data_IF_098948753527
#
_entry.id   IF_098948753527
#
_cell.length_a   1.000
_cell.length_b   1.000
_cell.length_c   1.000
_cell.angle_alpha   90.00
_cell.angle_beta   90.00
_cell.angle_gamma   90.00
#
_symmetry.space_group_name_H-M   'P 1'
#
loop_
_entity.id
_entity.type
_entity.pdbx_description
1 polymer ?
#
# COMPACT_ATOMS: atom_id res chain seq x y z
N UNK A 1 -5.61 -13.22 3.35
CA UNK A 1 -6.07 -13.22 2.08
C UNK A 1 -4.96 -13.95 1.15
N UNK A 2 -4.26 -12.39 0.98
CA UNK A 2 -3.21 -12.61 -0.14
C UNK A 2 -2.13 -13.76 -0.19
N UNK A 3 -2.33 -14.36 1.35
CA UNK A 3 -1.22 -15.74 1.28
C UNK A 3 -2.10 -17.01 0.78
N UNK A 4 -3.31 -16.64 1.39
CA UNK A 4 -3.99 -18.35 0.86
C UNK A 4 -4.34 -18.55 -0.70
N UNK A 5 -4.34 -17.40 -1.68
CA UNK A 5 -4.75 -17.45 -2.88
C UNK A 5 -3.59 -18.45 -3.78
N UNK A 6 -2.38 -18.55 -3.32
CA UNK A 6 -1.43 -19.79 -3.83
C UNK A 6 -1.76 -20.57 -3.72
N UNK A 7 -2.07 -20.89 -2.58
CA UNK A 7 -2.16 -22.30 -1.81
C UNK A 7 -3.44 -22.87 -2.40
N UNK A 8 -5.14 -22.40 -2.61
CA UNK A 8 -6.27 -22.05 -2.65
C UNK A 8 -5.83 -22.91 -4.48
N UNK A 9 -4.98 -22.00 -5.26
CA UNK A 9 -4.89 -22.11 -6.54
C UNK A 9 -3.81 -23.42 -6.88
N UNK A 10 -3.23 -23.86 -6.21
CA UNK A 10 -2.44 -25.01 -6.49
C UNK A 10 -3.26 -26.31 -5.84
N UNK A 11 -4.16 -26.34 -5.12
CA UNK A 11 -5.05 -27.03 -4.31
C UNK A 11 -6.09 -27.51 -5.55
N UNK A 12 -6.93 -26.34 -6.22
CA UNK A 12 -7.50 -26.50 -7.35
C UNK A 12 -6.71 -27.17 -8.65
N UNK A 13 -5.71 -26.45 -9.03
CA UNK A 13 -5.37 -26.88 -10.16
C UNK A 13 -4.41 -27.87 -10.69
N UNK A 14 -4.15 -28.77 -9.42
CA UNK A 14 -3.56 -29.51 -9.87
C UNK A 14 -3.96 -31.42 -8.78
N UNK A 15 -4.03 -32.09 -9.11
CA UNK A 15 -4.55 -33.34 -8.91
C UNK A 15 -2.92 -34.10 -8.19
N UNK A 16 -2.66 -33.83 -7.39
CA UNK A 16 -1.52 -34.64 -6.12
C UNK A 16 -1.22 -33.49 -5.55
N UNK A 17 -0.13 -34.70 -4.81
CA UNK A 17 0.56 -34.06 -3.75
C UNK A 17 2.31 -32.95 -4.01
N UNK A 18 1.56 -31.79 -3.94
CA UNK A 18 2.56 -30.55 -4.46
C UNK A 18 3.96 -30.91 -3.07
N UNK A 19 5.15 -30.61 -4.06
CA UNK A 19 6.31 -30.35 -2.65
C UNK A 19 5.42 -28.95 -2.14
N UNK A 20 5.12 -29.36 -0.86
CA UNK A 20 4.70 -28.51 0.53
C UNK A 20 5.88 -26.84 0.11
N UNK A 21 6.95 -27.03 0.08
CA UNK A 21 7.96 -26.12 -0.07
C UNK A 21 8.02 -25.25 -0.98
N UNK A 22 7.43 -26.00 -2.08
CA UNK A 22 7.37 -24.51 -3.35
C UNK A 22 5.80 -23.79 -3.33
N UNK A 23 5.30 -24.53 -2.77
CA UNK A 23 4.14 -23.94 -2.58
C UNK A 23 4.16 -22.44 -1.55
N UNK A 24 4.75 -22.85 -0.39
CA UNK A 24 4.98 -22.30 0.89
C UNK A 24 6.07 -21.06 0.26
N UNK A 25 7.40 -20.83 -0.94
CA UNK A 25 8.09 -20.29 -1.22
C UNK A 25 6.87 -19.30 -2.70
N UNK A 26 5.99 -19.64 -3.24
CA UNK A 26 5.16 -19.10 -3.71
C UNK A 26 4.08 -17.77 -3.12
N UNK A 27 3.50 -18.51 -1.66
CA UNK A 27 2.77 -17.85 -0.70
C UNK A 27 3.49 -16.81 -0.34
N UNK A 28 5.17 -17.14 0.09
CA UNK A 28 5.64 -15.97 0.55
C UNK A 28 6.42 -15.08 -0.62
N UNK A 29 6.80 -15.42 -1.86
CA UNK A 29 7.35 -14.58 -2.69
C UNK A 29 6.07 -13.26 -3.43
N UNK A 30 4.76 -14.01 -3.12
CA UNK A 30 3.32 -13.53 -3.78
C UNK A 30 3.23 -12.34 -2.75
N UNK A 31 3.61 -12.48 -1.10
CA UNK A 31 3.45 -11.24 -0.09
C UNK A 31 4.84 -10.94 0.07
N UNK A 32 5.49 -11.29 -0.73
CA UNK A 32 7.31 -10.16 -0.76
C UNK A 32 6.75 -8.76 -1.87
N UNK A 33 6.70 -9.33 -3.11
CA UNK A 33 6.22 -8.70 -3.88
C UNK A 33 5.05 -7.82 -3.73
N UNK A 34 3.99 -8.09 -2.91
CA UNK A 34 2.97 -7.23 -3.19
C UNK A 34 3.09 -5.70 -2.26
N UNK A 35 4.03 -6.87 -0.93
CA UNK A 35 4.78 -5.65 -0.09
C UNK A 35 5.54 -4.54 -0.67
N UNK A 36 6.56 -4.93 -1.67
CA UNK A 36 7.53 -4.18 -2.44
C UNK A 36 6.70 -3.17 -3.39
N UNK A 37 5.89 -3.95 -4.12
CA UNK A 37 4.72 -2.98 -4.70
C UNK A 37 3.84 -2.48 -4.72
N UNK A 38 3.77 -1.82 -3.24
CA UNK A 38 3.74 -0.78 -1.95
C UNK A 38 2.03 -1.07 -2.24
N UNK A 39 1.60 -2.38 -2.38
CA UNK A 39 -0.17 -2.69 -2.86
C UNK A 39 -0.60 -2.64 -1.05
N UNK A 40 -0.18 -2.62 -0.39
CA UNK A 40 -0.82 -2.16 1.06
C UNK A 40 -0.93 -0.63 1.39
N UNK A 41 -0.04 -0.19 0.12
CA UNK A 41 -0.51 1.64 1.05
C UNK A 41 -2.05 2.22 0.78
N UNK A 42 -2.12 2.97 1.69
CA UNK A 42 -3.57 3.18 1.74
C UNK A 42 -3.84 4.63 1.05
N UNK A 43 -3.87 4.05 -0.39
CA UNK A 43 -4.81 4.82 -1.18
C UNK A 43 -5.99 5.43 -0.59
N UNK A 44 -6.48 6.40 -1.28
CA UNK A 44 -7.94 7.09 -0.90
C UNK A 44 -8.92 6.67 -1.98
N UNK A 45 -8.74 6.03 -3.03
CA UNK A 45 -9.65 5.66 -4.22
C UNK A 45 -8.97 4.34 -4.82
N UNK A 46 -8.82 3.12 -4.16
CA UNK A 46 -8.25 1.37 -4.38
C UNK A 46 -9.09 1.08 -6.01
N UNK A 47 -8.27 1.01 -6.35
CA UNK A 47 -8.85 -0.08 -7.84
C UNK A 47 -8.14 -0.87 -8.03
N UNK A 48 -9.20 -2.10 -8.19
CA UNK A 48 -8.95 -3.06 -8.40
C UNK A 48 -8.39 -3.95 -9.92
N UNK A 49 -8.82 -2.96 -10.96
CA UNK A 49 -8.72 -2.85 -12.25
C UNK A 49 -7.32 -2.40 -12.62
N UNK A 50 -6.89 -1.38 -11.67
CA UNK A 50 -5.21 -1.04 -11.71
C UNK A 50 -4.09 -2.24 -11.54
N UNK A 51 -4.85 -2.69 -10.15
CA UNK A 51 -3.72 -3.97 -9.98
C UNK A 51 -4.12 -5.20 -10.51
N UNK A 52 -4.97 -5.35 -11.26
CA UNK A 52 -5.21 -7.09 -12.38
C UNK A 52 -3.87 -7.08 -13.06
N UNK A 53 -3.25 -6.09 -13.77
CA UNK A 53 -2.14 -6.64 -14.66
C UNK A 53 -0.76 -6.73 -13.75
N UNK A 54 -0.62 -6.11 -12.61
CA UNK A 54 0.24 -6.64 -11.69
C UNK A 54 0.14 -7.60 -11.37
N UNK A 55 -0.93 -8.00 -10.65
CA UNK A 55 -1.25 -9.62 -10.17
C UNK A 55 -1.20 -10.71 -11.34
N UNK A 56 -1.70 -10.22 -12.34
CA UNK A 56 -1.19 -11.38 -13.05
C UNK A 56 -0.51 -11.67 -14.10
N UNK A 57 0.50 -10.55 -14.05
CA UNK A 57 2.09 -10.87 -14.65
C UNK A 57 2.46 -11.43 -13.21
N UNK A 58 2.63 -11.04 -12.13
CA UNK A 58 3.59 -11.96 -10.78
C UNK A 58 2.63 -13.31 -10.80
N UNK A 59 1.67 -13.92 -10.94
CA UNK A 59 1.15 -15.09 -11.07
C UNK A 59 1.56 -15.61 -11.86
N UNK A 60 1.41 -15.55 -13.22
CA UNK A 60 2.34 -15.95 -14.57
C UNK A 60 3.82 -16.38 -14.52
N UNK A 61 4.65 -15.31 -13.43
CA UNK A 61 6.41 -15.64 -13.45
C UNK A 61 5.95 -16.70 -12.38
N UNK A 62 5.47 -16.63 -11.64
CA UNK A 62 5.85 -17.79 -10.18
C UNK A 62 5.27 -19.06 -10.78
N UNK A 63 3.95 -19.28 -12.03
CA UNK A 63 3.24 -20.35 -12.02
C UNK A 63 4.34 -20.83 -13.14
N UNK A 64 5.16 -20.01 -14.25
CA UNK A 64 6.24 -20.52 -14.94
C UNK A 64 7.42 -20.60 -14.42
N UNK A 65 8.03 -20.32 -13.33
CA UNK A 65 9.32 -20.58 -12.39
C UNK A 65 8.90 -21.92 -11.84
N UNK A 66 7.76 -22.17 -11.44
CA UNK A 66 7.35 -23.51 -10.77
C UNK A 66 7.29 -24.43 -12.00
N UNK A 67 7.10 -24.70 -13.03
CA UNK A 67 6.69 -25.06 -14.02
C UNK A 67 8.36 -25.90 -14.40
N UNK A 68 9.40 -24.75 -14.60
CA UNK A 68 10.57 -25.00 -15.23
C UNK A 68 11.41 -25.70 -13.81
N UNK A 69 11.01 -25.54 -12.21
CA UNK A 69 11.26 -26.08 -11.48
C UNK A 69 10.88 -27.76 -11.18
N UNK A 70 9.81 -28.07 -11.83
CA UNK A 70 9.15 -29.08 -11.46
C UNK A 70 9.97 -30.03 -12.83
N UNK A 71 10.17 -29.36 -14.30
CA UNK A 71 10.35 -30.12 -15.33
C UNK A 71 12.33 -30.76 -14.84
N UNK A 72 12.71 -29.73 -14.31
CA UNK A 72 14.25 -29.88 -13.75
C UNK A 72 14.64 -30.98 -12.36
N UNK A 73 13.60 -31.07 -11.73
CA UNK A 73 13.75 -31.66 -10.61
C UNK A 73 13.07 -32.84 -10.13
N UNK A 74 11.29 -32.81 -11.10
CA UNK A 74 10.30 -33.77 -10.84
C UNK A 74 10.06 -33.82 -12.08
N UNK A 75 10.48 -34.41 -13.08
CA UNK A 75 9.64 -34.79 -14.41
C UNK A 75 8.60 -35.39 -14.37
N UNK A 76 8.18 -36.37 -13.42
CA UNK A 76 6.93 -37.01 -13.30
C UNK A 76 6.00 -36.02 -12.92
N UNK A 77 5.83 -34.82 -12.38
CA UNK A 77 5.55 -33.78 -12.21
C UNK A 77 4.99 -32.94 -13.18
N UNK A 78 5.64 -32.81 -13.80
CA UNK A 78 5.49 -31.72 -14.92
C UNK A 78 4.43 -31.07 -15.61
N UNK A 79 3.96 -29.64 -15.15
CA UNK A 79 3.09 -29.08 -15.20
C UNK A 79 2.84 -28.53 -16.83
N UNK A 80 2.04 -29.23 -17.62
CA UNK A 80 1.69 -28.38 -19.29
C UNK A 80 0.78 -26.80 -19.28
N UNK A 81 0.61 -26.13 -19.87
CA UNK A 81 1.09 -24.51 -20.14
C UNK A 81 -0.70 -24.34 -19.86
N UNK A 82 -1.73 -25.37 -20.21
CA UNK A 82 -3.18 -25.29 -18.96
C UNK A 82 -2.95 -25.50 -17.56
N UNK A 83 -2.56 -25.94 -17.05
CA UNK A 83 -2.34 -26.15 -15.17
C UNK A 83 -1.66 -24.89 -14.90
N UNK A 84 -0.82 -23.97 -15.80
CA UNK A 84 0.06 -23.00 -15.63
C UNK A 84 -1.13 -21.60 -15.79
N UNK A 85 -1.75 -21.59 -16.79
CA UNK A 85 -3.13 -20.63 -17.25
C UNK A 85 -3.86 -20.80 -16.40
N UNK A 86 -4.44 -21.91 -16.27
CA UNK A 86 -5.78 -22.12 -14.79
C UNK A 86 -5.31 -21.99 -13.54
N UNK A 87 -4.12 -22.12 -13.46
CA UNK A 87 -3.44 -21.60 -11.86
C UNK A 87 -3.31 -20.17 -11.47
N UNK A 88 -2.38 -19.83 -12.68
CA UNK A 88 -2.26 -18.27 -12.43
C UNK A 88 -3.50 -17.29 -12.76
N UNK A 89 -4.57 -17.77 -13.25
CA UNK A 89 -5.73 -17.47 -13.59
C UNK A 89 -6.78 -17.40 -12.17
N UNK A 90 -6.56 -18.42 -11.71
CA UNK A 90 -7.15 -19.20 -10.19
C UNK A 90 -6.83 -17.99 -9.40
N UNK A 91 -5.47 -18.04 -8.91
CA UNK A 91 -4.58 -17.11 -8.15
C UNK A 91 -5.27 -15.66 -8.09
N UNK A 92 -5.07 -15.32 -9.44
CA UNK A 92 -5.61 -13.85 -10.07
C UNK A 92 -6.64 -13.49 -9.66
N UNK A 93 -7.74 -14.40 -10.56
CA UNK A 93 -9.31 -14.31 -9.48
C UNK A 93 -9.36 -14.16 -7.76
N UNK A 94 -8.68 -15.37 -7.63
CA UNK A 94 -8.52 -14.98 -5.82
C UNK A 94 -8.22 -13.61 -5.28
N UNK A 95 -7.31 -13.69 -5.62
CA UNK A 95 -6.47 -12.13 -5.23
C UNK A 95 -7.27 -10.94 -5.43
N UNK A 96 -7.94 -10.75 -6.24
CA UNK A 96 -9.36 -9.83 -7.18
C UNK A 96 -10.15 -9.61 -6.68
N UNK A 97 -10.69 -11.18 -6.19
CA UNK A 97 -11.73 -11.46 -5.30
C UNK A 97 -11.57 -10.62 -3.45
N UNK A 98 -10.84 -11.18 -3.16
CA UNK A 98 -10.04 -11.03 -1.90
C UNK A 98 -10.37 -8.91 -1.65
N UNK A 99 -9.02 -8.55 -2.33
CA UNK A 99 -8.75 -7.15 -2.58
C UNK A 99 -10.13 -6.30 -2.53
N UNK A 100 -11.06 -6.93 -3.53
CA UNK A 100 -12.52 -6.30 -3.79
C UNK A 100 -13.47 -6.23 -2.32
N UNK A 101 -13.50 -7.58 -1.83
CA UNK A 101 -13.85 -7.73 -0.89
C UNK A 101 -13.67 -6.77 0.60
N UNK A 102 -12.20 -6.58 0.71
CA UNK A 102 -11.29 -6.05 1.42
C UNK A 102 -11.51 -4.08 1.31
N UNK A 103 -11.61 -3.88 -0.08
CA UNK A 103 -11.62 -2.65 -0.74
C UNK A 103 -13.61 -2.40 0.05
N UNK A 104 -14.42 -3.12 -0.43
CA UNK A 104 -15.89 -3.22 -0.25
C UNK A 104 -15.89 -2.77 1.20
N UNK A 105 -15.56 -3.98 2.05
CA UNK A 105 -15.47 -3.20 3.58
C UNK A 105 -15.08 -2.23 4.02
N UNK A 106 -13.46 -1.62 3.76
CA UNK A 106 -13.19 -0.44 3.92
C UNK A 106 -14.05 0.68 3.77
N UNK A 107 -14.74 0.55 2.30
CA UNK A 107 -15.37 1.72 1.76
C UNK A 107 -16.73 1.86 2.52
N UNK A 108 -17.34 0.61 2.64
CA UNK A 108 -18.33 0.35 3.85
C UNK A 108 -18.52 0.75 5.22
N UNK A 109 -16.56 0.73 5.92
CA UNK A 109 -16.36 1.05 6.93
C UNK A 109 -16.16 2.60 6.76
N UNK A 110 -15.40 3.08 5.81
CA UNK A 110 -15.73 4.72 5.59
C UNK A 110 -16.79 5.76 5.66
N UNK A 111 -17.82 4.68 5.27
CA UNK A 111 -19.12 5.52 4.83
C UNK A 111 -19.50 5.88 6.41
N UNK A 112 -19.30 4.33 7.35
CA UNK A 112 -20.41 4.45 8.20
C UNK A 112 -19.63 5.28 9.67
N UNK A 113 -18.32 5.48 9.42
CA UNK A 113 -17.36 6.21 10.11
C UNK A 113 -16.62 7.08 9.65
N UNK A 114 -17.22 8.14 9.03
CA UNK A 114 -16.01 9.07 8.10
C UNK A 114 -15.15 9.86 9.05
N UNK A 115 -13.85 9.91 8.36
CA UNK A 115 -13.06 10.69 9.28
C UNK A 115 -13.55 12.05 9.23
N UNK A 116 -12.80 12.91 10.44
CA UNK A 116 -12.95 14.35 10.62
C UNK A 116 -11.55 14.85 9.17
N UNK A 117 -12.22 15.54 8.91
CA UNK A 117 -10.51 16.34 7.90
C UNK A 117 -11.04 17.75 7.54
N UNK A 118 -9.74 18.30 7.89
CA UNK A 118 -9.81 20.11 8.00
C UNK A 118 -9.21 20.08 6.22
N UNK A 119 -9.69 21.17 5.66
CA UNK A 119 -9.36 21.62 4.08
C UNK A 119 -8.70 23.18 4.30
N UNK A 120 -7.33 23.30 3.93
CA UNK A 120 -6.62 24.17 3.55
C UNK A 120 -6.36 24.68 2.29
N UNK A 121 -6.72 25.91 2.49
CA UNK A 121 -6.80 26.93 1.30
C UNK A 121 -7.96 27.54 1.01
N UNK A 122 -8.13 28.60 0.04
CA UNK A 122 -8.65 29.54 -0.54
C UNK A 122 -9.27 29.07 -2.12
N UNK A 123 -10.31 29.90 -2.18
CA UNK A 123 -10.60 30.25 -3.74
C UNK A 123 -11.35 29.00 -4.39
N UNK A 124 -11.58 29.11 -5.31
CA UNK A 124 -12.85 28.01 -6.33
C UNK A 124 -12.11 26.60 -5.79
N UNK A 125 -10.99 26.44 -5.70
CA UNK A 125 -10.40 25.33 -6.03
C UNK A 125 -10.99 24.57 -4.39
N UNK A 126 -10.62 25.38 -3.36
CA UNK A 126 -10.92 24.44 -1.92
C UNK A 126 -12.14 24.79 -1.98
N UNK A 127 -13.52 25.56 -1.80
CA UNK A 127 -14.45 25.11 -2.66
C UNK A 127 -15.44 23.88 -2.95
N UNK A 128 -14.37 23.66 -4.07
CA UNK A 128 -14.84 22.65 -4.77
C UNK A 128 -13.92 21.02 -4.49
N UNK A 129 -13.34 21.42 -3.63
CA UNK A 129 -12.56 19.85 -2.73
C UNK A 129 -13.78 19.73 -1.56
N UNK A 130 -14.07 21.06 -0.86
CA UNK A 130 -15.34 20.69 0.04
C UNK A 130 -16.46 20.14 -0.09
N UNK A 131 -16.90 20.45 -1.46
CA UNK A 131 -18.07 20.28 -2.09
C UNK A 131 -18.27 18.91 -2.48
N UNK A 132 -16.48 18.32 -2.83
CA UNK A 132 -16.67 17.06 -3.57
C UNK A 132 -16.53 15.94 -2.03
N UNK A 133 -15.79 16.11 -1.33
CA UNK A 133 -16.12 15.48 0.02
C UNK A 133 -17.12 15.52 1.04
N UNK A 134 -18.17 16.84 1.17
CA UNK A 134 -19.72 16.36 1.44
C UNK A 134 -20.24 15.17 0.78
N UNK A 135 -20.62 15.62 -0.40
CA UNK A 135 -21.24 15.34 -1.80
C UNK A 135 -20.90 13.61 -1.74
N UNK A 136 -19.41 13.15 -1.22
CA UNK A 136 -19.26 11.93 -1.68
C UNK A 136 -18.43 11.22 -0.55
N UNK A 137 -19.59 11.15 1.19
CA UNK A 137 -18.90 10.07 2.07
C UNK A 137 -17.76 9.10 1.83
N UNK A 138 -18.05 8.35 0.25
CA UNK A 138 -17.39 6.89 -0.01
C UNK A 138 -15.84 7.03 0.05
N UNK A 139 -15.52 8.43 0.42
CA UNK A 139 -13.25 8.69 0.45
C UNK A 139 -13.26 8.27 1.85
N UNK A 140 -14.34 8.31 2.68
CA UNK A 140 -13.98 8.16 4.15
C UNK A 140 -13.60 9.43 4.83
N UNK A 141 -13.73 10.63 4.01
CA UNK A 141 -13.35 12.19 4.75
C UNK A 141 -14.69 12.91 4.83
N UNK A 142 -14.89 13.49 6.05
CA UNK A 142 -15.83 14.33 6.42
C UNK A 142 -15.28 15.95 6.33
N UNK A 143 -15.21 16.68 5.32
CA UNK A 143 -14.94 18.32 5.97
C UNK A 143 -15.84 18.34 7.28
N UNK A 144 -14.57 18.95 7.97
CA UNK A 144 -14.98 19.54 9.38
C UNK A 144 -14.64 21.39 9.54
N UNK A 145 -14.21 21.59 8.75
CA UNK A 145 -13.40 23.33 8.70
C UNK A 145 -12.69 23.72 8.01
N UNK A 146 -12.83 24.76 7.00
CA UNK A 146 -12.23 25.03 6.36
C UNK A 146 -11.26 26.70 6.85
N UNK A 147 -9.78 26.19 6.23
CA UNK A 147 -8.59 26.95 6.84
C UNK A 147 -8.18 27.62 5.87
N UNK A 148 -8.55 29.06 6.08
CA UNK A 148 -8.17 30.35 5.25
C UNK A 148 -7.09 31.56 5.55
N UNK A 149 -6.37 31.51 4.47
CA UNK A 149 -5.17 32.58 5.03
C UNK A 149 -5.79 34.01 5.79
N UNK A 150 -5.23 34.76 6.81
CA UNK A 150 -5.27 35.81 7.22
C UNK A 150 -5.10 36.66 6.19
N UNK A 151 -6.64 37.80 6.05
CA UNK A 151 -6.69 38.74 5.38
C UNK A 151 -7.42 38.75 4.35
N UNK A 152 -7.50 36.98 3.65
CA UNK A 152 -8.61 36.58 2.60
C UNK A 152 -10.29 37.42 2.77
N UNK A 153 -10.39 38.00 1.31
CA UNK A 153 -11.78 38.81 1.82
C UNK A 153 -13.10 37.67 1.74
N UNK A 154 -14.00 38.55 2.42
CA UNK A 154 -15.28 38.27 2.74
C UNK A 154 -16.30 37.30 1.90
N UNK A 155 -15.96 37.33 0.14
CA UNK A 155 -16.22 36.11 -0.86
C UNK A 155 -15.61 34.68 -0.39
N UNK A 156 -14.54 34.70 0.54
CA UNK A 156 -13.80 33.35 0.05
C UNK A 156 -13.95 32.94 1.60
N UNK A 157 -14.32 33.91 3.06
CA UNK A 157 -14.93 33.65 4.47
C UNK A 157 -16.69 33.36 4.00
N UNK A 158 -17.22 33.75 2.67
CA UNK A 158 -18.71 33.36 2.95
C UNK A 158 -18.67 31.93 1.94
N UNK A 159 -18.98 31.04 3.04
CA UNK A 159 -19.55 29.59 2.54
C UNK A 159 -19.60 29.45 1.24
N UNK A 160 -18.66 28.58 0.59
CA UNK A 160 -18.84 27.24 0.20
C UNK A 160 -20.76 26.64 -0.08
N UNK A 161 -21.18 25.96 -0.92
CA UNK A 161 -22.31 25.27 -0.75
C UNK A 161 -22.53 24.44 0.62
N UNK A 162 -21.82 24.27 1.03
CA UNK A 162 -21.65 23.60 2.34
C UNK A 162 -21.43 24.19 3.73
N UNK A 163 -21.79 24.29 4.73
CA UNK A 163 -21.94 25.15 6.05
C UNK A 163 -20.58 25.16 7.13
N UNK A 164 -19.39 25.31 6.64
CA UNK A 164 -18.31 24.56 7.49
C UNK A 164 -17.61 26.08 8.42
N UNK A 165 -17.34 25.72 9.24
CA UNK A 165 -16.44 26.99 10.45
C UNK A 165 -15.33 27.29 9.69
N UNK A 166 -14.94 28.23 9.30
CA UNK A 166 -13.86 29.04 8.70
C UNK A 166 -12.61 29.28 10.06
N UNK A 167 -11.95 28.70 9.61
CA UNK A 167 -10.26 29.37 10.66
C UNK A 167 -9.46 29.94 10.02
N UNK A 168 -8.97 30.78 10.99
CA UNK A 168 -8.23 32.03 10.24
C UNK A 168 -6.92 31.90 10.79
N UNK A 169 -6.79 31.65 12.17
CA UNK A 169 -5.77 31.30 12.81
C UNK A 169 -5.01 29.97 13.15
N UNK A 170 -4.06 29.52 13.23
CA UNK A 170 -3.28 28.42 13.55
C UNK A 170 -3.74 27.99 14.83
N UNK A 171 -3.96 28.89 16.12
CA UNK A 171 -4.53 28.79 17.32
C UNK A 171 -5.76 27.69 17.33
N UNK A 172 -6.51 28.93 16.29
CA UNK A 172 -7.86 28.14 16.16
C UNK A 172 -8.01 26.92 15.30
N UNK A 173 -7.37 26.61 14.54
CA UNK A 173 -6.85 25.06 13.95
C UNK A 173 -6.22 24.26 14.81
N UNK A 174 -5.38 24.25 15.67
CA UNK A 174 -4.93 23.44 16.69
C UNK A 174 -6.18 23.05 17.62
N UNK A 175 -6.81 24.17 17.96
CA UNK A 175 -8.16 23.70 18.85
C UNK A 175 -9.41 22.83 17.98
N UNK A 176 -9.48 23.19 16.50
CA UNK A 176 -10.64 22.27 15.85
C UNK A 176 -10.05 20.87 15.77
N UNK A 177 -8.68 20.85 15.38
CA UNK A 177 -7.93 19.46 15.39
C UNK A 177 -8.47 18.76 16.67
N UNK A 178 -8.48 18.97 17.79
CA UNK A 178 -8.22 18.63 19.27
C UNK A 178 -9.47 18.39 19.35
N UNK A 179 -11.08 19.38 19.11
CA UNK A 179 -12.28 19.15 19.23
C UNK A 179 -12.99 18.59 18.35
N UNK A 180 -12.89 18.20 17.11
CA UNK A 180 -13.45 17.18 15.99
C UNK A 180 -12.65 16.13 15.73
N UNK A 181 -11.24 15.74 16.37
CA UNK A 181 -10.59 14.59 16.23
C UNK A 181 -9.92 14.54 15.16
N UNK A 182 -9.59 15.45 14.54
CA UNK A 182 -8.99 15.74 13.21
C UNK A 182 -7.94 14.65 12.67
N UNK A 183 -8.29 14.28 11.52
CA UNK A 183 -7.36 12.80 11.74
C UNK A 183 -7.06 13.35 10.07
N UNK A 184 -7.45 13.96 9.24
CA UNK A 184 -6.82 14.11 7.72
C UNK A 184 -6.76 15.71 7.39
N UNK A 185 -5.78 16.27 6.93
CA UNK A 185 -5.88 17.63 6.21
C UNK A 185 -5.30 17.71 5.24
N UNK A 186 -6.26 18.29 4.62
CA UNK A 186 -6.56 17.74 3.02
C UNK A 186 -5.77 19.81 2.52
N UNK A 187 -4.63 20.12 1.97
CA UNK A 187 -4.39 21.27 1.05
C UNK A 187 -4.49 21.31 -0.20
N UNK A 188 -4.92 22.30 -0.45
CA UNK A 188 -5.47 22.67 -1.52
C UNK A 188 -4.46 23.26 -2.86
N UNK A 189 -3.18 23.97 -1.89
CA UNK A 189 -2.20 24.47 -2.47
C UNK A 189 -0.98 23.78 -1.97
N UNK A 190 0.29 23.89 -2.56
CA UNK A 190 1.55 23.34 -2.33
C UNK A 190 1.37 24.29 -0.68
N UNK A 191 1.72 23.84 0.96
CA UNK A 191 2.31 24.68 1.69
C UNK A 191 2.95 25.37 1.51
N UNK A 192 3.88 25.53 0.34
CA UNK A 192 5.09 26.82 0.07
C UNK A 192 4.50 27.51 -0.35
N UNK A 193 3.34 27.54 -1.37
CA UNK A 193 2.64 28.93 -1.99
C UNK A 193 1.61 28.98 -0.90
N UNK A 194 1.51 28.65 0.42
CA UNK A 194 -0.36 28.67 1.20
C UNK A 194 0.65 29.57 2.44
N UNK A 195 -0.25 30.79 3.10
CA UNK A 195 0.40 31.68 3.56
C UNK A 195 0.29 30.60 4.73
N UNK A 196 1.29 30.93 5.95
CA UNK A 196 1.55 30.13 7.01
C UNK A 196 1.41 28.48 6.85
N UNK A 197 1.08 28.24 5.37
CA UNK A 197 1.42 26.63 4.95
C UNK A 197 2.53 25.79 5.83
N UNK A 198 3.83 26.07 5.97
CA UNK A 198 4.12 25.18 6.53
C UNK A 198 4.19 24.91 8.10
N UNK A 199 3.99 26.21 8.96
CA UNK A 199 4.03 26.05 9.48
C UNK A 199 2.65 25.35 10.24
N UNK A 200 1.60 25.36 9.77
CA UNK A 200 0.13 24.31 9.26
C UNK A 200 0.69 22.65 9.21
N UNK A 201 1.29 23.11 8.02
CA UNK A 201 1.99 21.41 7.86
C UNK A 201 2.77 21.03 9.03
N UNK A 202 3.43 21.19 9.92
CA UNK A 202 4.23 21.20 11.19
C UNK A 202 3.38 20.81 12.18
N UNK A 203 2.41 21.73 12.08
CA UNK A 203 1.07 21.50 13.77
C UNK A 203 0.37 20.26 13.13
N UNK A 204 -0.11 20.59 12.00
CA UNK A 204 -1.06 19.31 12.07
C UNK A 204 -0.29 17.89 11.55
N UNK A 205 0.86 17.74 11.28
CA UNK A 205 2.06 16.49 11.36
C UNK A 205 2.16 16.09 12.45
N UNK A 206 2.60 17.60 13.60
CA UNK A 206 2.88 17.26 15.06
C UNK A 206 1.50 16.44 15.56
N UNK A 207 0.06 16.49 15.28
CA UNK A 207 -0.45 16.25 15.86
C UNK A 207 -1.46 14.81 15.48
N UNK A 208 -0.41 14.15 14.78
CA UNK A 208 -0.61 13.20 14.04
C UNK A 208 -1.36 13.31 12.72
N UNK A 209 -2.00 14.17 12.37
CA UNK A 209 -2.89 14.15 11.00
C UNK A 209 -2.10 13.82 9.78
N UNK A 210 -3.03 12.98 9.19
CA UNK A 210 -2.14 12.97 7.82
C UNK A 210 -2.80 13.71 6.77
N UNK A 211 -1.56 14.60 5.82
CA UNK A 211 -1.54 15.86 5.40
C UNK A 211 -1.59 15.00 3.45
N UNK A 212 -2.46 15.87 2.60
CA UNK A 212 -2.61 15.50 1.32
C UNK A 212 -2.96 16.55 1.14
N UNK A 213 -1.89 16.51 -0.47
CA UNK A 213 -2.27 17.59 -1.42
C UNK A 213 -2.83 17.09 -2.45
N UNK A 214 -3.82 18.41 -2.82
CA UNK A 214 -4.75 18.55 -3.75
C UNK A 214 -4.36 18.99 -4.76
N UNK A 215 -4.00 18.64 -6.34
CA UNK A 215 -3.69 19.70 -7.29
C UNK A 215 -4.87 19.87 -8.26
N UNK A 216 -4.74 20.39 -8.59
CA UNK A 216 -6.11 21.01 -9.78
C UNK A 216 -6.05 19.83 -10.84
N UNK A 217 -7.36 19.85 -12.00
CA UNK A 217 -6.99 18.67 -12.83
C UNK A 217 -6.33 19.49 -13.76
N UNK A 218 -5.06 18.76 -14.65
CA UNK A 218 -4.29 19.17 -15.63
C UNK A 218 -2.91 19.67 -14.74
N UNK A 219 -2.55 20.01 -13.26
CA UNK A 219 -1.73 20.27 -12.80
C UNK A 219 -0.74 18.77 -12.92
N UNK A 220 0.30 18.93 -13.30
CA UNK A 220 1.81 17.77 -13.22
C UNK A 220 2.69 18.91 -12.30
N UNK A 221 2.27 18.09 -10.92
CA UNK A 221 3.53 18.81 -10.11
C UNK A 221 4.34 17.68 -9.90
N UNK A 222 5.78 17.82 -10.23
CA UNK A 222 6.57 16.75 -10.54
C UNK A 222 7.01 15.82 -9.52
N UNK A 223 6.03 14.39 -10.18
CA UNK A 223 5.82 13.40 -9.64
C UNK A 223 7.32 12.57 -9.15
N UNK A 224 7.90 11.91 -8.06
CA UNK A 224 8.91 10.62 -8.02
C UNK A 224 7.99 9.61 -9.35
N UNK A 225 9.10 9.09 -10.33
CA UNK A 225 9.04 8.45 -11.29
C UNK A 225 7.49 7.02 -11.05
N UNK A 226 7.82 6.83 -9.20
CA UNK A 226 7.40 5.40 -8.81
C UNK A 226 5.72 5.02 -8.09
N UNK A 227 5.03 6.49 -8.15
CA UNK A 227 3.80 6.61 -7.25
C UNK A 227 2.56 6.87 -8.37
N UNK A 228 1.77 6.18 -8.66
CA UNK A 228 0.90 6.62 -9.97
C UNK A 228 -0.41 7.84 -8.44
N UNK A 229 -0.60 8.66 -8.74
CA UNK A 229 -1.22 10.07 -7.50
C UNK A 229 -2.41 9.04 -7.83
N UNK A 230 -2.80 9.41 -6.22
CA UNK A 230 -4.65 9.39 -6.30
C UNK A 230 -5.71 9.90 -6.35
N UNK A 231 -7.14 9.76 -6.31
CA UNK A 231 -8.08 10.83 -7.15
C UNK A 231 -8.99 10.85 -6.47
N UNK A 232 -9.47 11.99 -6.19
CA UNK A 232 -10.80 12.22 -5.50
C UNK A 232 -11.37 13.65 -5.93
N UNK A 233 -12.81 12.74 -6.78
CA UNK A 233 -13.32 13.48 -7.39
C UNK A 233 -13.30 14.13 -8.80
N UNK A 234 -12.01 14.01 -9.42
CA UNK A 234 -11.36 14.28 -10.34
C UNK A 234 -10.20 15.02 -10.25
N UNK A 235 -10.01 15.39 -8.68
CA UNK A 235 -8.88 15.89 -8.26
C UNK A 235 -7.54 15.01 -8.32
N UNK A 236 -6.17 15.51 -8.61
CA UNK A 236 -4.90 14.34 -8.03
C UNK A 236 -4.68 14.72 -6.68
N UNK A 237 -4.31 13.67 -5.67
CA UNK A 237 -3.83 13.60 -4.49
C UNK A 237 -2.97 12.62 -4.28
N UNK A 238 -1.80 13.67 -3.51
CA UNK A 238 -0.89 13.08 -2.71
C UNK A 238 -0.44 13.26 -1.70
N UNK A 239 0.13 12.45 -0.79
CA UNK A 239 0.41 12.66 0.67
C UNK A 239 1.78 13.46 0.53
N UNK A 240 1.72 14.74 1.74
CA UNK A 240 2.64 15.53 2.01
C UNK A 240 3.73 14.68 2.83
N UNK A 241 2.95 14.08 4.07
CA UNK A 241 3.21 14.23 5.08
C UNK A 241 2.95 12.54 5.24
N UNK A 242 3.91 11.44 4.91
CA UNK A 242 3.83 10.09 5.26
C UNK A 242 4.56 9.87 6.58
N UNK A 243 4.72 10.69 7.48
CA UNK A 243 5.66 10.84 8.83
C UNK A 243 5.39 9.47 9.58
N UNK A 244 3.80 8.27 9.43
CA UNK A 244 3.91 7.86 10.22
C UNK A 244 4.22 6.06 9.30
N UNK A 245 4.18 6.29 8.19
CA UNK A 245 3.71 4.72 7.17
C UNK A 245 5.46 3.88 6.46
N UNK A 246 6.22 4.81 7.23
CA UNK A 246 7.25 4.30 6.94
C UNK A 246 8.09 2.79 7.67
N UNK A 247 7.78 2.44 9.22
CA UNK A 247 7.86 1.25 9.33
C UNK A 247 7.43 0.37 9.15
N UNK A 248 6.73 0.22 8.55
CA UNK A 248 5.69 -0.93 7.71
C UNK A 248 6.65 -1.63 6.77
N UNK A 249 6.81 -0.32 6.06
CA UNK A 249 7.42 -0.29 4.43
C UNK A 249 8.67 -1.31 4.96
N UNK A 250 9.53 -0.74 5.66
CA UNK A 250 10.92 -1.26 6.08
C UNK A 250 11.12 -2.50 7.33
N UNK A 251 9.91 -2.73 7.80
CA UNK A 251 10.05 -4.01 8.55
C UNK A 251 9.34 -4.33 7.33
N UNK A 252 8.55 -4.36 6.69
CA UNK A 252 8.22 -5.68 5.18
C UNK A 252 9.79 -6.05 4.20
N UNK A 253 10.14 -4.91 4.01
CA UNK A 253 11.33 -5.45 3.89
C UNK A 253 12.34 -6.14 4.30
N UNK A 254 12.84 -6.19 5.42
CA UNK A 254 13.16 -6.85 6.36
C UNK A 254 12.51 -8.47 6.85
N UNK A 255 11.61 -8.75 6.75
CA UNK A 255 11.07 -9.90 6.57
C UNK A 255 10.82 -10.83 5.24
N UNK A 256 10.77 -9.72 4.02
CA UNK A 256 11.21 -10.44 2.45
C UNK A 256 12.61 -10.34 2.47
N UNK A 257 14.20 -9.96 3.20
CA UNK A 257 15.11 -10.19 3.15
C UNK A 257 15.58 -11.49 4.21
N UNK A 258 14.81 -11.48 5.42
CA UNK A 258 14.58 -12.28 5.82
C UNK A 258 14.67 -13.83 5.79
N UNK A 259 13.32 -13.91 5.33
CA UNK A 259 12.10 -15.09 4.64
C UNK A 259 13.85 -15.64 3.50
N UNK A 260 13.84 -14.66 2.83
CA UNK A 260 14.49 -14.92 1.40
C UNK A 260 15.78 -15.25 1.80
N UNK A 261 17.10 -15.10 3.14
CA UNK A 261 17.89 -15.70 3.57
C UNK A 261 17.87 -17.04 4.12
N UNK A 262 16.51 -16.71 4.89
CA UNK A 262 16.03 -18.52 5.58
C UNK A 262 15.95 -19.62 4.32
N UNK A 263 15.41 -19.05 3.56
CA UNK A 263 15.13 -19.85 2.17
C UNK A 263 15.87 -20.68 1.87
N UNK A 264 16.79 -19.39 1.09
CA UNK A 264 18.30 -19.48 0.70
C UNK A 264 19.55 -20.36 1.29
N UNK A 265 19.07 -20.68 2.97
CA UNK A 265 19.75 -21.34 3.87
C UNK A 265 19.14 -22.62 3.90
N UNK A 266 18.39 -22.77 3.69
CA UNK A 266 17.64 -23.99 3.71
C UNK A 266 17.89 -24.79 3.01
N UNK A 267 18.28 -24.55 1.37
CA UNK A 267 18.85 -24.48 -0.02
C UNK A 267 20.05 -25.10 0.31
N UNK A 268 21.08 -24.20 0.90
CA UNK A 268 22.18 -24.27 0.98
C UNK A 268 22.65 -25.60 2.19
N UNK A 269 21.78 -25.94 3.26
CA UNK A 269 22.07 -26.77 4.37
C UNK A 269 22.14 -28.16 3.82
N UNK A 270 22.12 -28.71 3.22
CA UNK A 270 22.09 -29.86 2.21
C UNK A 270 23.85 -30.23 1.98
N UNK A 271 24.33 -28.66 0.88
CA UNK A 271 25.28 -28.79 0.47
C UNK A 271 26.70 -29.02 1.75
N UNK A 272 25.90 -27.45 2.78
CA UNK A 272 27.10 -27.56 3.75
C UNK A 272 26.93 -28.57 4.33
N UNK A 273 25.79 -29.08 4.94
CA UNK A 273 26.28 -30.60 5.40
C UNK A 273 27.25 -31.66 4.51
N UNK A 274 27.12 -31.98 3.22
CA UNK A 274 27.99 -32.61 2.65
C UNK A 274 29.12 -32.26 2.85
N UNK A 275 29.65 -31.16 2.72
CA UNK A 275 30.97 -30.27 2.81
C UNK A 275 31.48 -30.38 4.34
N UNK A 276 30.52 -30.45 5.23
CA UNK A 276 31.41 -30.75 6.91
C UNK A 276 31.17 -31.86 7.20
N UNK A 277 30.51 -32.99 6.49
CA UNK A 277 30.99 -34.05 6.77
C UNK A 277 31.81 -34.60 5.67
N UNK A 278 32.59 -34.12 4.59
CA UNK A 278 33.62 -34.89 3.87
C UNK A 278 34.75 -34.06 4.12
N UNK A 279 34.93 -33.44 5.22
CA UNK A 279 35.84 -32.51 6.23
C UNK A 279 35.59 -33.30 7.20
N UNK A 280 35.11 -34.18 7.69
CA UNK A 280 34.82 -34.78 8.84
C UNK A 280 35.58 -36.41 8.99
N UNK A 281 34.98 -36.43 7.41
CA UNK A 281 35.37 -37.37 7.05
C UNK A 281 36.79 -37.91 7.02
N UNK A 282 37.39 -37.09 5.83
CA UNK A 282 39.06 -36.39 5.66
C UNK A 282 39.91 -36.23 6.35
N UNK A 283 39.41 -35.54 7.51
CA UNK A 283 40.67 -34.82 8.40
C UNK A 283 40.50 -35.29 9.81
N UNK A 284 38.87 -36.35 9.99
CA UNK A 284 38.85 -36.94 11.65
C UNK A 284 38.26 -36.11 12.77
N UNK A 285 37.77 -36.61 13.76
CA UNK A 285 37.68 -35.91 15.28
C UNK A 285 38.81 -35.65 15.65
N UNK A 286 39.01 -34.53 15.36
CA UNK A 286 40.63 -33.49 16.06
C UNK A 286 40.80 -32.22 15.45
N UNK A 287 40.03 -31.46 16.88
CA UNK A 287 40.66 -29.88 17.04
C UNK A 287 42.12 -29.72 16.08
N UNK A 288 41.90 -28.73 15.07
CA UNK A 288 43.49 -28.61 14.32
C UNK A 288 44.14 -27.67 15.61
N UNK A 289 43.40 -27.18 16.00
CA UNK A 289 44.65 -25.94 16.82
C UNK A 289 44.13 -25.85 17.99
N UNK A 290 44.98 -26.75 18.93
CA UNK A 290 45.13 -26.19 20.65
C UNK A 290 45.89 -24.71 20.48
N UNK A 291 45.13 -24.29 21.58
CA UNK A 291 45.57 -22.52 21.96
C UNK A 291 46.80 -23.13 23.36
#
# INVERSE_FOLDING_TARGET
>A
MDALAPVAAVALAVPGAWPWPLVALQAVAQLLLFAHRGLYRRRLSPSVLSELPALLGLALLQWYVAMEVLDAWAPQQAIGWTVLACGAGTQTALGCAGRAAVHRARRRAAVRRPLSTLVVGQGAQARQVTAALYDHPAYGLRPVGLVVAPGAGDEDRAAGAVPLPVLVSPQEVGRAVVQNSVRHAVFTAPPEATPDGPALLSLLSGHGCRVWLVTGPGATASAPADARPDHLWGFTVRPLSDGTDRPVGHAAKRAVDAVLAAFGLLLAAPVMAACALAVRLADGPGVVFRQ
#
